data_IF_618986576373
#
_entry.id   IF_618986576373
#
_cell.length_a   1.000
_cell.length_b   1.000
_cell.length_c   1.000
_cell.angle_alpha   90.00
_cell.angle_beta   90.00
_cell.angle_gamma   90.00
#
_symmetry.space_group_name_H-M   'P 1'
#
loop_
_entity.id
_entity.type
_entity.pdbx_description
1 polymer ?
#
# COMPACT_ATOMS: atom_id res chain seq x y z
N UNK A 1 6.35 -48.99 14.14
CA UNK A 1 5.40 -48.19 14.41
C UNK A 1 4.44 -47.89 15.36
N UNK A 2 4.63 -46.47 16.00
CA UNK A 2 3.92 -46.31 17.06
C UNK A 2 2.43 -45.86 17.17
N UNK A 3 1.90 -46.84 17.63
CA UNK A 3 0.32 -46.73 17.72
C UNK A 3 -0.16 -45.27 17.93
N UNK A 4 -0.56 -45.15 16.59
CA UNK A 4 -1.05 -43.36 16.87
C UNK A 4 -2.26 -43.31 17.09
N UNK A 5 -2.94 -42.93 18.12
CA UNK A 5 -3.84 -42.80 19.03
C UNK A 5 -5.01 -41.62 18.28
N UNK A 6 -6.80 -42.53 18.26
CA UNK A 6 -7.36 -41.32 17.71
C UNK A 6 -7.51 -39.90 18.59
N UNK A 7 -7.20 -39.73 19.49
CA UNK A 7 -7.03 -38.81 20.56
C UNK A 7 -5.58 -37.87 19.81
N UNK A 8 -4.45 -38.35 19.39
CA UNK A 8 -3.60 -37.75 19.25
C UNK A 8 -3.83 -37.26 17.77
N UNK A 9 -4.36 -38.13 16.92
CA UNK A 9 -4.72 -36.72 15.29
C UNK A 9 -5.79 -36.19 15.60
N UNK A 10 -6.72 -36.17 16.73
CA UNK A 10 -7.46 -35.53 16.54
C UNK A 10 -6.82 -33.76 16.97
N UNK A 11 -6.16 -33.87 17.87
CA UNK A 11 -5.13 -32.68 18.92
C UNK A 11 -4.66 -32.36 17.86
N UNK A 12 -4.04 -32.57 16.81
CA UNK A 12 -2.87 -32.08 15.56
C UNK A 12 -3.73 -31.87 14.99
N UNK A 13 -4.88 -32.28 14.50
CA UNK A 13 -5.58 -31.61 13.69
C UNK A 13 -6.77 -30.34 14.32
N UNK A 14 -6.37 -30.31 15.42
CA UNK A 14 -7.35 -28.93 16.29
C UNK A 14 -6.33 -27.96 15.75
N UNK A 15 -4.78 -28.42 16.58
CA UNK A 15 -3.60 -27.07 16.26
C UNK A 15 -3.30 -26.89 15.15
N UNK A 16 -3.20 -27.95 13.48
CA UNK A 16 -2.99 -27.62 12.62
C UNK A 16 -4.37 -26.96 11.29
N UNK A 17 -5.36 -27.32 12.04
CA UNK A 17 -6.33 -27.47 10.76
C UNK A 17 -6.52 -28.26 9.62
N UNK A 18 -5.32 -29.34 9.42
CA UNK A 18 -5.14 -29.99 8.18
C UNK A 18 -5.88 -31.33 8.30
N UNK A 19 -6.39 -31.93 7.05
CA UNK A 19 -6.89 -33.13 6.86
C UNK A 19 -6.85 -33.86 7.84
N UNK A 20 -7.59 -34.73 8.44
CA UNK A 20 -8.01 -36.03 9.52
C UNK A 20 -6.70 -37.03 9.25
N UNK A 21 -6.61 -37.46 7.47
CA UNK A 21 -5.98 -38.53 7.43
C UNK A 21 -4.32 -37.86 7.14
N UNK A 22 -4.16 -36.90 6.59
CA UNK A 22 -2.78 -36.16 6.40
C UNK A 22 -2.48 -35.72 8.31
N UNK A 23 -2.94 -35.35 9.25
CA UNK A 23 -2.27 -35.49 10.57
C UNK A 23 -2.12 -37.17 11.38
N UNK A 24 -2.94 -37.85 10.54
CA UNK A 24 -2.72 -39.19 11.30
C UNK A 24 -1.53 -40.02 10.36
N UNK A 25 -1.28 -39.51 8.94
CA UNK A 25 0.09 -39.69 8.04
C UNK A 25 1.13 -39.09 8.87
N UNK A 26 0.79 -37.97 9.43
CA UNK A 26 2.24 -37.04 9.78
C UNK A 26 2.31 -37.38 10.86
N UNK A 27 2.14 -37.87 11.98
CA UNK A 27 2.11 -38.52 13.43
C UNK A 27 2.57 -40.25 13.03
N UNK A 28 2.22 -40.76 11.87
CA UNK A 28 2.94 -42.06 11.83
C UNK A 28 4.29 -41.68 11.69
N UNK A 29 4.39 -40.91 10.27
CA UNK A 29 6.19 -41.03 10.09
C UNK A 29 6.56 -39.87 11.02
N UNK A 30 6.80 -39.64 11.95
CA UNK A 30 7.36 -38.69 13.18
C UNK A 30 7.13 -39.42 14.19
N UNK A 31 6.69 -41.08 14.14
CA UNK A 31 6.68 -41.58 15.64
C UNK A 31 5.52 -40.76 16.90
N UNK A 32 5.00 -40.31 16.13
CA UNK A 32 4.08 -39.66 17.53
C UNK A 32 4.43 -38.31 17.83
N UNK A 33 5.48 -37.72 17.51
CA UNK A 33 5.90 -36.17 17.94
C UNK A 33 5.07 -35.46 17.20
N UNK A 34 4.09 -34.80 18.17
CA UNK A 34 3.58 -33.75 17.78
C UNK A 34 3.70 -32.54 17.38
N UNK A 35 5.43 -32.09 17.71
CA UNK A 35 6.06 -30.64 16.42
C UNK A 35 6.78 -31.03 15.25
N UNK A 36 7.01 -32.49 15.57
CA UNK A 36 7.44 -32.44 14.20
C UNK A 36 6.73 -33.05 13.28
N UNK A 37 5.41 -33.63 13.39
CA UNK A 37 3.80 -33.71 12.98
C UNK A 37 3.49 -32.53 12.38
N UNK A 38 3.62 -31.19 13.12
CA UNK A 38 2.97 -30.36 12.46
C UNK A 38 4.11 -29.92 11.70
N UNK A 39 5.40 -29.79 11.78
CA UNK A 39 6.33 -29.35 10.70
C UNK A 39 6.23 -30.00 9.86
N UNK A 40 5.91 -31.16 9.59
CA UNK A 40 5.64 -31.95 8.34
C UNK A 40 4.46 -32.27 7.99
N UNK A 41 3.58 -31.62 8.79
CA UNK A 41 1.91 -30.83 8.18
C UNK A 41 2.28 -29.93 7.12
N UNK A 42 3.47 -28.77 7.67
CA UNK A 42 3.36 -27.47 7.00
C UNK A 42 4.06 -27.43 5.64
N UNK A 43 5.12 -28.49 5.95
CA UNK A 43 6.56 -28.64 4.72
C UNK A 43 5.56 -29.36 3.40
N UNK A 44 4.58 -30.22 3.67
CA UNK A 44 3.80 -30.84 2.88
C UNK A 44 2.56 -30.16 2.13
N UNK A 45 1.92 -29.09 3.37
CA UNK A 45 0.58 -28.25 2.88
C UNK A 45 1.44 -27.57 1.80
N UNK A 46 2.90 -26.80 2.02
CA UNK A 46 3.30 -26.23 0.72
C UNK A 46 3.37 -26.86 -0.61
N UNK A 47 4.07 -27.90 -0.71
CA UNK A 47 4.12 -28.44 -1.97
C UNK A 47 2.66 -28.85 -2.56
N UNK A 48 2.06 -29.50 -1.81
CA UNK A 48 0.27 -29.50 -2.04
C UNK A 48 -0.11 -27.99 -2.50
N UNK A 49 0.13 -26.79 -1.85
CA UNK A 49 -0.80 -25.67 -2.54
C UNK A 49 -0.43 -25.39 -3.85
N UNK A 50 1.31 -25.83 -4.13
CA UNK A 50 1.62 -25.41 -5.78
C UNK A 50 0.78 -25.94 -6.65
N UNK A 51 0.72 -27.33 -6.49
CA UNK A 51 -0.36 -28.40 -7.37
C UNK A 51 -1.32 -27.57 -7.71
N UNK A 52 -1.75 -26.51 -6.48
CA UNK A 52 -3.38 -25.87 -6.47
C UNK A 52 -3.58 -24.71 -7.12
N UNK A 53 -2.07 -24.23 -7.35
CA UNK A 53 -2.19 -22.76 -7.99
C UNK A 53 -2.67 -22.63 -9.45
N UNK A 54 -2.48 -23.69 -10.67
CA UNK A 54 -3.32 -23.23 -11.56
C UNK A 54 -4.57 -23.21 -11.67
N UNK A 55 -5.58 -23.57 -10.79
CA UNK A 55 -7.07 -23.44 -10.51
C UNK A 55 -7.80 -21.97 -10.52
N UNK A 56 -8.23 -22.32 -11.53
CA UNK A 56 -8.59 -20.41 -11.54
C UNK A 56 -9.27 -20.14 -10.28
N UNK A 57 -9.09 -18.79 -9.63
CA UNK A 57 -9.57 -18.21 -8.55
C UNK A 57 -10.32 -17.10 -8.69
N UNK A 58 -11.66 -17.16 -9.00
CA UNK A 58 -12.19 -15.93 -9.73
C UNK A 58 -12.85 -15.68 -8.37
N UNK A 59 -13.40 -15.84 -7.30
CA UNK A 59 -14.18 -15.73 -5.66
C UNK A 59 -12.71 -14.78 -4.99
N UNK A 60 -13.77 -14.45 -3.89
CA UNK A 60 -12.70 -13.62 -3.22
C UNK A 60 -13.28 -12.46 -2.14
N UNK A 61 -12.28 -12.12 -1.91
CA UNK A 61 -12.59 -11.01 -1.13
C UNK A 61 -11.67 -9.35 -1.41
N UNK A 62 -12.20 -8.18 -1.19
CA UNK A 62 -11.16 -6.83 -0.99
C UNK A 62 -10.83 -6.71 0.30
N UNK A 63 -10.15 -6.51 1.07
CA UNK A 63 -9.65 -6.14 2.41
C UNK A 63 -9.24 -5.17 2.16
N UNK A 64 -9.43 -4.01 3.69
CA UNK A 64 -8.86 -2.11 3.64
C UNK A 64 -8.01 -2.69 4.37
N UNK A 65 -7.29 -2.01 5.00
CA UNK A 65 -6.42 -1.56 6.16
C UNK A 65 -5.83 0.23 6.33
N UNK A 66 -6.64 0.64 7.11
CA UNK A 66 -6.32 2.38 7.94
C UNK A 66 -5.45 1.95 8.80
N UNK A 67 -3.81 2.15 9.16
CA UNK A 67 -2.86 2.56 9.72
C UNK A 67 -2.91 3.59 11.34
N UNK A 68 -2.88 3.50 12.07
CA UNK A 68 -2.99 4.20 12.71
C UNK A 68 -2.88 6.05 12.58
N UNK A 69 -3.54 6.64 12.80
CA UNK A 69 -3.29 8.26 12.72
C UNK A 69 -4.20 8.50 11.31
N UNK A 70 -4.67 7.34 10.52
CA UNK A 70 -4.96 7.66 8.80
C UNK A 70 -4.38 8.16 8.01
N UNK A 71 -2.95 7.95 7.98
CA UNK A 71 -1.51 8.72 7.03
C UNK A 71 -1.46 7.50 6.00
N UNK A 72 -1.42 5.90 6.59
CA UNK A 72 -1.63 4.82 5.38
C UNK A 72 -2.58 4.29 5.34
N UNK A 73 -3.47 4.24 3.94
CA UNK A 73 -4.53 2.95 3.68
C UNK A 73 -4.16 2.10 2.61
N UNK A 74 -4.41 0.88 3.26
CA UNK A 74 -4.65 -0.12 1.47
C UNK A 74 -5.53 -0.55 1.46
N UNK A 75 -5.67 -0.89 0.11
CA UNK A 75 -6.41 -2.00 0.17
C UNK A 75 -6.12 -3.02 -1.25
N UNK A 76 -6.56 -4.07 -0.69
CA UNK A 76 -6.03 -5.82 -1.22
C UNK A 76 -7.08 -6.42 -1.62
N UNK A 77 -6.84 -6.74 -2.95
CA UNK A 77 -7.81 -7.92 -3.81
C UNK A 77 -7.35 -9.70 -3.32
N UNK A 78 -7.46 -9.82 -2.89
CA UNK A 78 -7.41 -11.96 -2.61
C UNK A 78 -8.47 -12.71 -3.20
N UNK A 79 -8.17 -13.51 -3.98
CA UNK A 79 -9.27 -14.35 -4.54
C UNK A 79 -8.99 -15.49 -3.91
N UNK A 80 -9.78 -16.38 -4.18
CA UNK A 80 -9.98 -17.67 -3.99
C UNK A 80 -11.00 -18.26 -4.89
N UNK A 81 -11.20 -19.72 -4.86
CA UNK A 81 -11.62 -20.67 -5.81
C UNK A 81 -13.40 -20.39 -5.94
N UNK A 82 -13.86 -20.54 -4.51
CA UNK A 82 -15.47 -21.10 -3.92
C UNK A 82 -15.48 -19.23 -3.34
N UNK A 83 -16.97 -19.12 -3.24
CA UNK A 83 -17.43 -18.14 -1.78
C UNK A 83 -17.69 -18.91 -0.78
N UNK A 84 -17.50 -20.07 -0.05
CA UNK A 84 -17.86 -20.35 1.27
C UNK A 84 -15.98 -19.79 1.75
N UNK A 85 -15.57 -20.10 1.14
CA UNK A 85 -13.57 -20.21 1.41
C UNK A 85 -13.49 -18.44 1.70
N UNK A 86 -14.45 -17.50 1.01
CA UNK A 86 -14.43 -16.02 1.01
C UNK A 86 -15.07 -15.59 2.81
N UNK A 87 -16.19 -16.46 2.59
CA UNK A 87 -17.10 -15.92 3.98
C UNK A 87 -15.87 -16.62 5.64
N UNK A 88 -15.08 -17.28 5.45
CA UNK A 88 -14.24 -17.97 6.46
C UNK A 88 -13.08 -16.87 6.85
N UNK A 89 -13.53 -16.84 8.33
CA UNK A 89 -13.16 -16.65 9.14
C UNK A 89 -11.33 -16.37 9.00
N UNK A 90 -10.65 -17.45 8.91
CA UNK A 90 -9.58 -17.49 8.65
C UNK A 90 -8.81 -17.15 7.31
N UNK A 91 -9.54 -17.03 6.11
CA UNK A 91 -9.60 -16.34 4.98
C UNK A 91 -9.60 -14.58 4.95
N UNK A 92 -10.83 -14.33 6.18
CA UNK A 92 -10.83 -12.84 6.46
C UNK A 92 -9.59 -12.03 6.97
N UNK A 93 -9.06 -13.22 8.24
CA UNK A 93 -8.04 -12.62 8.60
C UNK A 93 -6.69 -12.68 7.95
N UNK A 94 -6.62 -13.83 7.20
CA UNK A 94 -5.43 -13.45 6.04
C UNK A 94 -5.64 -12.06 5.32
N UNK A 95 -6.32 -12.15 4.43
CA UNK A 95 -6.60 -10.51 3.60
C UNK A 95 -6.58 -9.25 4.83
N UNK A 96 -6.78 -9.59 5.95
CA UNK A 96 -6.24 -8.48 6.77
C UNK A 96 -4.80 -8.44 7.09
N UNK A 97 -4.59 -9.25 7.15
CA UNK A 97 -2.83 -9.74 7.49
C UNK A 97 -2.20 -9.18 6.16
N UNK A 98 -2.23 -9.27 5.36
CA UNK A 98 -1.75 -9.29 3.89
C UNK A 98 -1.82 -7.77 3.76
N UNK A 99 -3.13 -7.28 4.34
CA UNK A 99 -3.24 -5.51 3.88
C UNK A 99 -2.16 -5.22 5.04
N UNK A 100 -2.42 -5.18 5.98
CA UNK A 100 -1.17 -4.89 7.55
C UNK A 100 0.19 -5.16 7.10
N UNK A 101 0.72 -6.09 6.03
CA UNK A 101 1.98 -6.12 6.33
C UNK A 101 2.15 -4.95 4.69
N UNK A 102 1.24 -4.69 3.87
CA UNK A 102 1.19 -3.98 2.56
C UNK A 102 1.68 -2.28 3.30
N UNK A 103 0.51 -2.15 4.40
CA UNK A 103 1.15 -0.72 4.98
C UNK A 103 2.40 -0.59 5.66
N UNK A 104 2.66 -1.49 6.59
CA UNK A 104 4.03 -2.03 6.82
C UNK A 104 5.54 -1.75 6.48
N UNK A 105 5.41 -2.09 4.77
CA UNK A 105 6.40 -2.10 4.14
C UNK A 105 6.39 -1.26 2.75
N UNK A 106 6.67 -0.13 3.32
CA UNK A 106 6.89 0.96 2.35
C UNK A 106 7.37 1.01 0.79
N UNK A 107 8.46 -0.21 0.48
CA UNK A 107 8.83 -0.20 -0.66
C UNK A 107 8.26 -1.42 -1.50
N UNK A 108 7.31 -2.09 -0.93
CA UNK A 108 6.98 -3.02 -1.89
C UNK A 108 5.57 -2.38 -2.64
N UNK A 109 5.83 -2.80 -3.97
CA UNK A 109 5.05 -1.93 -5.25
C UNK A 109 4.10 -2.89 -6.20
N UNK A 110 5.09 -3.94 -5.91
CA UNK A 110 4.43 -5.45 -7.23
C UNK A 110 4.18 -6.78 -6.08
N UNK A 111 2.81 -7.37 -6.56
CA UNK A 111 2.73 -8.56 -5.83
C UNK A 111 3.66 -9.50 -6.11
N UNK A 112 4.47 -9.90 -7.26
CA UNK A 112 5.35 -10.81 -7.42
C UNK A 112 6.86 -10.40 -8.15
N UNK A 113 7.31 -10.76 -8.26
CA UNK A 113 8.86 -10.60 -8.69
C UNK A 113 8.83 -11.11 -10.22
N UNK A 114 7.86 -11.81 -10.64
CA UNK A 114 7.20 -11.88 -12.31
C UNK A 114 6.38 -10.63 -12.51
N UNK A 115 5.49 -9.74 -11.76
CA UNK A 115 4.91 -8.61 -12.11
C UNK A 115 5.77 -7.09 -12.15
N UNK A 116 6.94 -7.30 -11.85
CA UNK A 116 8.15 -6.27 -12.13
C UNK A 116 8.54 -6.09 -13.96
N UNK A 117 7.87 -4.99 -14.51
CA UNK A 117 8.23 -5.01 -16.07
C UNK A 117 9.91 -5.04 -15.97
N UNK A 118 10.87 -5.49 -17.29
CA UNK A 118 12.02 -6.15 -17.39
C UNK A 118 12.58 -4.42 -17.67
N UNK A 119 11.89 -3.86 -18.30
CA UNK A 119 12.82 -2.47 -18.50
C UNK A 119 13.18 -1.85 -17.25
N UNK A 120 12.32 -1.92 -15.65
CA UNK A 120 12.54 -1.61 -14.65
C UNK A 120 13.99 -2.14 -14.12
N UNK A 121 13.71 -3.57 -14.28
CA UNK A 121 15.56 -4.35 -13.65
C UNK A 121 16.44 -4.23 -14.76
N UNK A 122 16.18 -3.74 -16.30
CA UNK A 122 17.63 -3.07 -16.72
C UNK A 122 18.05 -1.68 -16.71
N UNK A 123 17.46 -0.55 -16.32
CA UNK A 123 17.50 0.52 -15.91
C UNK A 123 18.05 -0.22 -14.20
N UNK A 124 17.32 -0.67 -13.58
CA UNK A 124 18.51 -0.45 -12.63
C UNK A 124 19.76 -1.24 -12.70
N UNK A 125 19.65 -2.14 -13.40
CA UNK A 125 21.06 -3.06 -14.02
C UNK A 125 22.03 -1.84 -14.31
N UNK A 126 21.67 -1.24 -15.37
CA UNK A 126 22.36 0.21 -15.77
C UNK A 126 22.98 1.09 -14.52
N UNK A 127 22.44 1.54 -13.76
CA UNK A 127 22.36 2.12 -12.67
C UNK A 127 23.33 1.45 -11.55
N UNK A 128 23.36 0.78 -11.26
CA UNK A 128 24.36 -0.31 -10.58
C UNK A 128 25.83 -1.02 -11.35
N UNK A 129 25.44 -0.72 -12.44
CA UNK A 129 26.83 -0.97 -13.41
C UNK A 129 27.68 0.08 -13.31
N UNK A 130 26.74 1.71 -13.16
CA UNK A 130 27.42 2.76 -13.14
C UNK A 130 28.19 3.35 -12.25
N UNK A 131 28.34 2.34 -10.57
CA UNK A 131 28.41 2.90 -9.36
C UNK A 131 30.35 2.88 -9.42
N UNK A 132 30.59 4.27 -8.80
CA UNK A 132 32.38 4.28 -8.54
C UNK A 132 32.73 2.96 -7.59
N UNK A 133 31.88 2.56 -6.94
CA UNK A 133 32.12 1.39 -5.75
C UNK A 133 32.51 0.22 -6.50
N UNK A 134 31.99 0.05 -7.90
CA UNK A 134 32.49 -1.24 -8.84
C UNK A 134 33.63 -0.85 -9.86
N UNK A 135 34.24 0.33 -10.27
CA UNK A 135 35.18 0.62 -11.13
C UNK A 135 36.76 -0.20 -10.42
N UNK A 136 36.95 -0.64 -9.59
CA UNK A 136 38.21 -1.09 -8.91
C UNK A 136 37.90 -3.14 -9.43
N UNK A 137 36.98 -3.52 -9.90
CA UNK A 137 36.82 -5.10 -9.86
C UNK A 137 36.95 -5.38 -11.13
N UNK A 138 37.31 -6.58 -11.53
CA UNK A 138 37.03 -7.15 -12.37
C UNK A 138 35.89 -7.10 -13.03
N UNK A 139 35.48 -6.82 -14.58
CA UNK A 139 34.08 -6.79 -15.16
C UNK A 139 33.44 -8.40 -14.89
N UNK A 140 33.76 -9.69 -14.79
CA UNK A 140 32.70 -11.03 -13.99
C UNK A 140 32.39 -10.87 -12.88
N UNK A 141 33.44 -9.72 -11.74
CA UNK A 141 32.55 -9.59 -10.37
C UNK A 141 31.69 -8.91 -10.29
N UNK A 142 32.11 -7.38 -10.76
CA UNK A 142 31.23 -6.48 -10.92
C UNK A 142 29.80 -6.96 -11.59
N UNK A 143 29.63 -7.53 -12.50
CA UNK A 143 28.07 -8.59 -12.94
C UNK A 143 27.70 -8.88 -11.64
N UNK A 144 28.62 -10.34 -11.00
CA UNK A 144 27.89 -10.55 -10.06
C UNK A 144 27.49 -10.23 -8.81
N UNK A 145 28.28 -8.76 -8.74
CA UNK A 145 27.71 -8.11 -7.33
C UNK A 145 26.46 -7.28 -7.78
N UNK A 146 26.35 -6.91 -8.96
CA UNK A 146 25.03 -6.12 -9.88
C UNK A 146 24.06 -7.15 -9.97
N UNK A 147 24.12 -8.00 -9.91
CA UNK A 147 22.79 -9.32 -10.08
C UNK A 147 22.14 -9.63 -8.40
N UNK A 148 23.00 -9.73 -7.74
CA UNK A 148 22.81 -9.65 -6.45
C UNK A 148 22.16 -8.72 -5.60
N UNK A 149 22.53 -7.15 -5.92
CA UNK A 149 21.99 -6.55 -5.72
C UNK A 149 20.57 -5.79 -6.66
N UNK A 150 20.26 -6.04 -7.88
CA UNK A 150 19.31 -5.94 -8.41
C UNK A 150 18.39 -7.54 -8.07
N UNK A 151 18.86 -8.74 -7.81
CA UNK A 151 17.62 -9.55 -7.10
C UNK A 151 17.38 -9.04 -5.20
N UNK A 152 18.27 -8.31 -4.98
CA UNK A 152 17.78 -7.94 -3.44
C UNK A 152 16.62 -6.80 -3.61
N UNK A 153 17.24 -6.18 -4.16
CA UNK A 153 15.86 -4.89 -4.90
C UNK A 153 14.50 -5.54 -5.24
N UNK A 154 14.65 -6.60 -6.45
CA UNK A 154 13.53 -7.08 -7.02
C UNK A 154 12.16 -7.67 -5.81
N UNK A 155 13.28 -8.42 -4.61
CA UNK A 155 12.84 -8.71 -3.62
C UNK A 155 11.97 -7.98 -2.69
N UNK A 156 12.51 -6.79 -2.56
CA UNK A 156 12.22 -5.73 -1.84
C UNK A 156 11.19 -5.23 -2.23
N UNK A 157 10.56 -4.50 -2.96
CA UNK A 157 9.72 -4.28 -4.14
C UNK A 157 8.12 -5.72 -4.36
N UNK A 158 8.81 -6.32 -4.25
CA UNK A 158 7.49 -7.78 -4.77
C UNK A 158 7.59 -8.08 -2.54
N UNK A 159 5.77 -7.97 -2.90
CA UNK A 159 5.10 -8.84 -1.44
C UNK A 159 5.51 -9.93 -1.18
N UNK A 160 5.24 -11.24 -2.21
CA UNK A 160 5.94 -12.24 -1.89
C UNK A 160 7.04 -12.91 -1.17
N UNK A 161 8.07 -12.27 -1.40
CA UNK A 161 9.52 -12.33 -0.77
C UNK A 161 9.48 -11.26 0.39
N UNK A 162 8.88 -10.87 0.91
CA UNK A 162 8.84 -10.12 1.89
C UNK A 162 8.58 -11.32 3.37
N UNK A 163 9.60 -10.98 4.69
CA UNK A 163 9.12 -11.55 5.88
C UNK A 163 7.90 -10.86 6.33
N UNK A 164 7.29 -11.77 7.06
CA UNK A 164 5.91 -11.77 7.67
C UNK A 164 5.94 -11.23 8.76
N UNK A 165 5.42 -9.49 8.83
CA UNK A 165 5.40 -8.88 9.99
C UNK A 165 5.30 -9.42 11.60
N UNK A 166 4.30 -10.31 11.48
CA UNK A 166 3.91 -11.04 12.73
C UNK A 166 5.10 -12.25 13.28
N UNK A 167 5.50 -12.70 11.92
CA UNK A 167 6.44 -13.92 12.01
C UNK A 167 7.47 -13.75 11.03
N UNK A 168 8.71 -13.07 11.57
CA UNK A 168 10.03 -12.86 10.23
C UNK A 168 10.43 -14.57 10.17
N UNK A 169 10.26 -15.81 10.75
CA UNK A 169 10.76 -16.63 10.15
C UNK A 169 10.31 -17.08 9.01
N UNK A 170 9.18 -17.13 8.14
CA UNK A 170 8.16 -17.57 7.39
C UNK A 170 8.20 -15.56 6.50
N UNK A 171 8.30 -15.94 4.90
CA UNK A 171 7.99 -14.77 4.14
C UNK A 171 6.10 -14.78 4.46
N UNK A 172 5.52 -13.90 3.12
CA UNK A 172 4.42 -13.53 3.08
C UNK A 172 4.13 -14.69 1.88
N UNK A 173 4.83 -15.05 1.00
CA UNK A 173 4.30 -16.48 0.00
C UNK A 173 3.83 -17.67 0.94
N UNK A 174 4.94 -17.63 1.64
CA UNK A 174 4.91 -19.22 2.91
C UNK A 174 3.70 -19.00 3.65
N UNK A 175 3.11 -17.67 4.33
CA UNK A 175 1.98 -17.35 4.80
C UNK A 175 0.49 -17.60 4.09
N UNK A 176 0.51 -17.61 2.37
CA UNK A 176 -0.71 -17.97 1.60
C UNK A 176 -0.38 -19.33 1.73
N UNK A 177 0.48 -20.17 1.07
CA UNK A 177 0.57 -21.20 1.27
C UNK A 177 0.32 -22.71 2.31
N UNK A 178 0.61 -21.75 3.37
CA UNK A 178 0.12 -22.79 4.46
C UNK A 178 -1.68 -22.41 4.76
N UNK A 179 -2.43 -21.12 3.92
CA UNK A 179 -3.40 -21.10 4.16
C UNK A 179 -3.99 -21.86 3.38
N UNK A 180 -3.43 -21.99 1.75
CA UNK A 180 -3.81 -23.13 0.98
C UNK A 180 -3.90 -24.36 1.24
N UNK A 181 -2.80 -24.56 2.13
CA UNK A 181 -3.24 -26.19 2.68
C UNK A 181 -4.53 -26.45 3.61
N UNK A 182 -4.18 -25.06 4.60
CA UNK A 182 -5.62 -25.40 5.82
C UNK A 182 -6.87 -25.60 5.38
N UNK A 183 -7.23 -24.26 4.23
CA UNK A 183 -8.45 -24.03 3.41
C UNK A 183 -8.47 -25.06 2.29
N UNK A 184 -7.37 -25.65 1.57
CA UNK A 184 -7.96 -26.31 0.69
C UNK A 184 -7.75 -26.00 -1.12
N UNK A 185 -7.62 -24.81 -1.11
CA UNK A 185 -8.64 -24.17 -1.97
C UNK A 185 -7.30 -22.82 -2.48
N UNK A 186 -6.58 -22.98 -3.92
CA UNK A 186 -5.80 -22.10 -4.52
C UNK A 186 -5.86 -20.33 -3.93
N UNK A 187 -5.28 -19.85 -3.44
CA UNK A 187 -5.54 -18.80 -2.75
C UNK A 187 -4.58 -17.84 -3.61
N UNK A 188 -4.40 -16.66 -3.89
CA UNK A 188 -3.57 -15.76 -4.93
C UNK A 188 -4.35 -14.27 -4.26
N UNK A 189 -3.29 -13.32 -4.04
CA UNK A 189 -3.22 -12.09 -4.02
C UNK A 189 -3.32 -11.40 -5.49
N UNK A 190 -4.10 -10.63 -5.80
CA UNK A 190 -4.45 -9.93 -7.39
C UNK A 190 -3.60 -8.82 -7.56
N UNK A 191 -3.53 -8.15 -6.28
CA UNK A 191 -3.54 -6.49 -6.78
C UNK A 191 -3.78 -5.92 -5.15
N UNK A 192 -2.97 -5.01 -5.09
CA UNK A 192 -2.88 -3.96 -4.03
C UNK A 192 -2.87 -2.70 -4.44
N UNK A 193 -3.23 -1.75 -4.08
CA UNK A 193 -3.05 -0.23 -3.78
C UNK A 193 -2.52 0.40 -2.01
N UNK A 194 -1.58 1.19 -2.28
CA UNK A 194 -1.16 1.96 -0.86
C UNK A 194 -1.33 3.04 -1.06
N UNK A 195 -1.55 3.96 0.08
CA UNK A 195 -2.16 5.47 -0.12
C UNK A 195 -0.98 5.67 1.34
N UNK A 196 -0.24 7.17 0.92
CA UNK A 196 0.27 7.68 2.31
C UNK A 196 0.01 9.05 2.10
N UNK A 197 -0.08 10.05 3.19
CA UNK A 197 -0.83 11.05 3.16
C UNK A 197 0.16 11.53 2.55
N UNK A 198 -0.07 12.75 1.98
CA UNK A 198 1.13 13.74 1.47
C UNK A 198 2.19 13.08 0.32
N UNK A 199 1.81 12.03 -0.24
CA UNK A 199 2.64 11.25 -0.81
C UNK A 199 2.87 12.08 -2.63
N UNK A 200 4.27 12.30 -2.76
CA UNK A 200 4.22 13.53 -4.28
C UNK A 200 3.89 14.81 -3.76
N UNK A 201 3.74 15.29 -2.63
CA UNK A 201 3.74 16.63 -2.65
C UNK A 201 4.76 16.94 -1.32
N UNK A 202 5.75 18.47 -2.83
CA UNK A 202 6.43 18.83 -2.68
C UNK A 202 5.97 20.19 -1.04
N UNK A 203 5.98 19.75 0.27
CA UNK A 203 5.79 20.96 1.13
C UNK A 203 6.87 21.93 1.04
N UNK A 204 6.48 22.98 0.78
CA UNK A 204 7.18 24.53 0.96
C UNK A 204 7.60 24.45 2.59
N UNK A 205 8.65 24.18 3.31
CA UNK A 205 9.62 24.70 4.59
C UNK A 205 9.38 26.26 4.30
N UNK A 206 8.43 26.95 4.71
CA UNK A 206 8.85 27.75 5.37
C UNK A 206 9.32 28.12 6.55
N UNK A 207 10.42 28.70 6.30
CA UNK A 207 11.39 28.46 8.09
C UNK A 207 10.83 30.33 8.62
N UNK A 208 9.77 29.61 10.13
CA UNK A 208 8.84 30.39 10.11
C UNK A 208 9.75 31.38 10.99
N UNK A 209 11.01 31.17 11.28
CA UNK A 209 12.01 31.96 12.04
C UNK A 209 12.43 33.10 11.28
N UNK A 210 12.91 32.56 10.03
CA UNK A 210 13.16 33.83 8.90
C UNK A 210 12.23 34.50 8.54
N UNK A 211 10.89 34.22 8.86
CA UNK A 211 9.54 35.03 8.53
C UNK A 211 9.55 36.26 9.38
N UNK A 212 9.29 35.49 10.56
CA UNK A 212 9.57 36.17 11.65
C UNK A 212 10.46 37.20 12.41
N UNK A 213 11.74 37.17 11.86
CA UNK A 213 12.93 37.47 12.23
C UNK A 213 12.88 38.93 10.87
N UNK A 214 12.03 38.91 9.75
CA UNK A 214 11.89 39.41 8.93
C UNK A 214 11.00 40.49 8.75
N UNK A 215 9.85 40.17 9.66
CA UNK A 215 8.49 41.27 10.19
C UNK A 215 9.03 42.13 11.26
N UNK A 216 9.81 41.54 12.08
CA UNK A 216 11.20 42.24 13.10
C UNK A 216 11.73 43.72 13.00
N UNK A 217 12.45 43.28 11.83
CA UNK A 217 13.44 43.90 11.09
C UNK A 217 12.57 45.10 10.18
N UNK A 218 11.43 45.37 9.82
CA UNK A 218 10.99 46.20 9.03
C UNK A 218 10.43 47.10 10.25
N UNK A 219 10.08 46.78 11.33
CA UNK A 219 9.69 47.74 12.48
C UNK A 219 10.33 48.50 13.03
N UNK A 220 11.58 48.18 12.91
CA UNK A 220 13.01 48.65 13.64
C UNK A 220 13.19 49.93 12.68
N UNK A 221 13.05 50.27 11.88
CA UNK A 221 13.34 51.37 10.79
C UNK A 221 12.42 52.67 10.94
N UNK A 222 11.43 52.81 11.76
CA UNK A 222 10.27 53.91 11.56
C UNK A 222 10.58 53.91 13.26
N UNK A 223 11.15 55.11 13.75
CA UNK A 223 10.93 56.62 15.21
C UNK A 223 12.64 56.83 14.73
N UNK A 224 11.99 58.40 15.36
CA UNK A 224 11.82 59.44 15.06
C UNK A 224 12.53 60.44 14.27
N UNK A 225 11.94 61.31 13.44
CA UNK A 225 12.89 62.59 13.04
C UNK A 225 12.75 63.59 14.32
N UNK A 226 13.76 63.83 14.66
CA UNK A 226 14.27 65.01 15.70
C UNK A 226 13.63 66.56 15.13
N UNK A 227 12.75 67.00 15.64
CA UNK A 227 12.33 68.13 15.82
C UNK A 227 13.42 69.36 15.91
N UNK A 228 14.09 70.08 14.93
CA UNK A 228 14.80 71.27 15.99
C UNK A 228 13.58 72.93 16.32
N UNK A 229 13.91 73.24 18.04
CA UNK A 229 13.46 74.37 18.11
C UNK A 229 13.67 75.50 17.77
N UNK A 230 13.11 76.69 17.25
CA UNK A 230 13.07 77.90 17.17
C UNK A 230 12.31 78.55 16.28
N UNK A 231 11.58 79.45 16.44
CA UNK A 231 10.79 80.25 16.38
C UNK A 231 9.17 80.89 16.17
N UNK A 232 8.72 81.83 17.21
CA UNK A 232 7.63 82.06 17.37
C UNK A 232 6.45 82.48 16.76
N UNK A 233 5.24 82.27 16.87
CA UNK A 233 3.65 82.36 16.72
C UNK A 233 3.52 83.87 15.92
N UNK A 234 2.58 83.84 14.59
CA UNK A 234 1.16 84.21 15.52
C UNK A 234 0.14 82.58 14.81
N UNK A 235 -1.22 82.72 15.87
CA UNK A 235 -2.38 82.43 14.79
C UNK A 235 -3.21 83.34 14.29
N UNK A 236 -3.82 82.29 13.51
CA UNK A 236 -5.31 82.75 13.07
C UNK A 236 -5.54 81.44 12.78
N UNK A 237 -7.34 81.49 13.14
CA UNK A 237 -8.22 80.62 13.51
C UNK A 237 -8.85 80.33 12.02
N UNK A 238 -9.35 79.42 11.82
CA UNK A 238 -10.88 79.64 11.01
C UNK A 238 -10.86 77.40 11.15
N UNK A 239 -11.88 76.98 11.58
CA UNK A 239 -12.73 75.93 11.07
C UNK A 239 -13.47 76.08 10.09
N UNK A 240 -13.55 74.80 9.58
CA UNK A 240 -14.50 74.39 8.86
C UNK A 240 -14.44 72.81 7.88
N UNK A 241 -15.41 71.97 8.84
CA UNK A 241 -15.83 70.62 8.67
C UNK A 241 -16.38 70.54 7.25
N UNK A 242 -15.69 69.51 6.30
CA UNK A 242 -16.93 68.68 5.61
C UNK A 242 -16.36 67.39 4.81
N UNK A 243 -17.87 66.26 5.30
CA UNK A 243 -17.55 64.87 5.46
C UNK A 243 -17.80 64.74 3.70
N UNK A 244 -17.02 63.66 3.22
CA UNK A 244 -17.48 62.87 2.13
C UNK A 244 -17.06 61.33 2.59
N UNK A 245 -17.94 60.50 2.55
CA UNK A 245 -18.69 59.79 1.85
C UNK A 245 -17.50 58.74 1.26
N UNK A 246 -18.05 57.46 1.30
CA UNK A 246 -17.70 56.45 1.09
C UNK A 246 -18.02 55.94 -0.04
N UNK A 247 -16.98 55.04 -0.44
CA UNK A 247 -17.10 54.47 -1.52
C UNK A 247 -17.06 52.84 -1.88
N UNK A 248 -17.72 52.02 -1.72
CA UNK A 248 -17.92 50.26 -1.83
C UNK A 248 -17.19 50.11 -2.55
N UNK A 249 -17.07 48.56 -2.24
CA UNK A 249 -16.31 47.72 -2.57
C UNK A 249 -16.60 47.12 -4.09
N UNK A 250 -16.14 46.50 -5.50
CA UNK A 250 -16.25 45.91 -6.39
C UNK A 250 -17.00 44.51 -5.89
N UNK A 251 -18.16 44.28 -6.76
CA UNK A 251 -18.91 42.67 -6.68
C UNK A 251 -17.84 41.86 -7.52
N UNK A 252 -18.00 40.63 -7.10
CA UNK A 252 -17.71 39.47 -7.74
C UNK A 252 -18.19 39.08 -9.01
N UNK A 253 -17.88 38.21 -10.01
CA UNK A 253 -18.44 38.21 -11.18
C UNK A 253 -18.25 36.06 -10.96
N UNK A 254 -19.08 35.75 -11.02
CA UNK A 254 -19.15 34.25 -11.35
C UNK A 254 -18.93 34.04 -12.91
N UNK A 255 -18.16 32.79 -13.02
CA UNK A 255 -18.02 32.15 -14.45
C UNK A 255 -19.36 31.71 -14.59
N UNK A 256 -20.00 31.45 -15.57
CA UNK A 256 -21.30 31.05 -16.63
C UNK A 256 -21.08 29.73 -16.59
N UNK A 257 -22.46 29.04 -16.07
CA UNK A 257 -22.74 27.81 -16.25
C UNK A 257 -23.38 27.16 -18.00
N UNK A 258 -22.53 26.57 -18.44
CA UNK A 258 -23.01 25.60 -19.67
C UNK A 258 -24.18 24.90 -19.50
N UNK A 259 -25.24 25.00 -20.19
CA UNK A 259 -26.76 24.36 -19.88
C UNK A 259 -26.25 23.00 -21.07
N UNK A 260 -27.36 21.57 -20.48
CA UNK A 260 -27.31 20.44 -21.10
C UNK A 260 -27.96 20.85 -22.35
N UNK A 261 -27.76 20.08 -23.56
CA UNK A 261 -28.52 20.13 -24.82
C UNK A 261 -29.45 18.51 -24.34
N UNK A 262 -31.14 18.44 -24.58
CA UNK A 262 -31.92 17.92 -24.58
C UNK A 262 -32.35 17.40 -25.73
N UNK A 263 -32.92 16.38 -25.45
CA UNK A 263 -33.48 14.91 -26.10
C UNK A 263 -34.56 14.76 -27.32
N UNK A 264 -34.40 14.09 -28.40
CA UNK A 264 -35.35 13.28 -29.35
C UNK A 264 -36.38 14.08 -29.69
N UNK A 265 -36.81 13.60 -31.18
CA UNK A 265 -37.83 12.38 -31.38
C UNK A 265 -37.85 11.10 -31.70
N UNK A 266 -38.93 9.86 -31.58
CA UNK A 266 -39.07 8.99 -32.48
C UNK A 266 -39.30 8.42 -34.16
N UNK A 267 -38.84 7.28 -34.09
CA UNK A 267 -40.29 6.54 -34.79
C UNK A 267 -39.61 5.62 -35.69
N UNK A 268 -39.94 4.30 -35.52
CA UNK A 268 -39.99 3.17 -36.82
C UNK A 268 -39.77 2.04 -36.49
N UNK A 269 -41.03 1.22 -36.88
CA UNK A 269 -41.70 -0.14 -36.13
C UNK A 269 -40.88 -1.12 -37.64
N UNK A 270 -40.89 -2.29 -37.32
CA UNK A 270 -41.26 -3.45 -37.52
C UNK A 270 -40.39 -4.63 -37.12
N UNK A 271 -40.97 -6.02 -36.22
CA UNK A 271 -41.68 -6.70 -36.53
C UNK A 271 -40.84 -7.95 -37.12
N UNK A 272 -41.08 -9.18 -35.92
CA UNK A 272 -41.23 -10.71 -36.94
C UNK A 272 -39.51 -11.63 -36.60
N UNK A 273 -39.44 -12.44 -36.22
CA UNK A 273 -40.47 -13.90 -35.95
C UNK A 273 -39.27 -14.56 -35.54
N UNK A 274 -39.90 -15.66 -34.38
CA UNK A 274 -39.65 -16.83 -34.41
C UNK A 274 -38.78 -18.32 -34.92
N UNK A 275 -38.11 -18.89 -34.14
CA UNK A 275 -37.61 -20.01 -34.41
C UNK A 275 -36.08 -20.39 -34.56
N UNK A 276 -35.14 -21.15 -34.12
CA UNK A 276 -35.33 -22.24 -33.35
C UNK A 276 -34.05 -22.79 -32.86
#
# INVERSE_FOLDING_TARGET
MAEISAQSVKELRERTGAGMMDCKKALQENDGDMDKAAEWLRQKGISSAEKKFSRVAAEGLVASYIHTGGRVGVLVEINCQTDFVARNEAFQALAKDVAMQIAACPNVEYVRTTDIPAEFAEREKAIEMGRDDLSDKPENIREKIVQGRIEKRLKEISLMDQPYIKDQTITVEELIKQNVATLGENIQVRRFARFVLGEGIEKEESDFAAEVAAQTQVKQAEEPRQVRVGEVIPVTVAAQTQVKQAEEPPKAEEPKAAKPAASQPESGKKKKKNKK
#
